data_IF_051908885056
#
_entry.id   IF_051908885056
#
_cell.length_a   1.000
_cell.length_b   1.000
_cell.length_c   1.000
_cell.angle_alpha   90.00
_cell.angle_beta   90.00
_cell.angle_gamma   90.00
#
_symmetry.space_group_name_H-M   'P 1'
#
loop_
_entity.id
_entity.type
_entity.pdbx_description
1 polymer ?
#
# COMPACT_ATOMS: atom_id res chain seq x y z
N UNK A 1 18.15 -5.06 -18.43
CA UNK A 1 17.22 -4.21 -17.43
C UNK A 1 16.50 -4.03 -17.62
N UNK A 2 15.59 -4.29 -16.87
CA UNK A 2 14.09 -3.48 -16.72
C UNK A 2 13.83 -2.09 -17.11
N UNK A 3 13.24 -1.86 -18.37
CA UNK A 3 12.85 -0.84 -18.74
C UNK A 3 10.78 -0.11 -18.65
N UNK A 4 10.58 0.68 -17.84
CA UNK A 4 9.44 1.22 -18.26
C UNK A 4 8.32 0.45 -19.08
N UNK A 5 8.74 0.73 -20.54
CA UNK A 5 7.84 0.23 -21.67
C UNK A 5 7.81 -1.39 -21.32
N UNK A 6 8.40 -2.49 -20.67
CA UNK A 6 8.04 -3.38 -19.81
C UNK A 6 7.03 -4.07 -19.37
N UNK A 7 6.64 -2.43 -18.09
CA UNK A 7 6.02 -2.45 -17.27
C UNK A 7 5.20 -1.78 -16.60
N UNK A 8 4.75 -0.28 -18.02
CA UNK A 8 3.73 0.60 -17.76
C UNK A 8 2.23 -0.37 -18.14
N UNK A 9 1.16 0.17 -17.87
CA UNK A 9 0.41 -0.57 -18.17
C UNK A 9 -0.08 1.12 -19.86
N UNK A 10 -0.45 0.76 -20.47
CA UNK A 10 -0.69 1.01 -22.34
C UNK A 10 -1.96 1.73 -22.26
N UNK A 11 -2.63 1.05 -22.03
CA UNK A 11 -4.67 1.45 -21.65
C UNK A 11 -5.01 2.82 -20.45
N UNK A 12 -4.67 3.82 -20.86
CA UNK A 12 -4.28 5.03 -20.16
C UNK A 12 -5.29 5.84 -19.83
N UNK A 13 -6.18 5.99 -18.78
CA UNK A 13 -6.98 7.23 -18.50
C UNK A 13 -6.71 8.08 -18.42
N UNK A 14 -6.87 9.10 -19.16
CA UNK A 14 -6.60 10.57 -18.96
C UNK A 14 -8.02 11.26 -18.93
N UNK A 15 -7.68 12.29 -18.52
CA UNK A 15 -8.80 13.62 -18.38
C UNK A 15 -8.34 14.83 -19.03
N UNK A 16 -9.28 15.24 -20.10
CA UNK A 16 -9.01 16.32 -20.85
C UNK A 16 -9.17 17.90 -19.62
N UNK A 17 -7.90 18.71 -20.38
CA UNK A 17 -7.38 19.73 -19.51
C UNK A 17 -9.33 21.06 -19.12
N UNK A 18 -10.07 20.78 -20.33
CA UNK A 18 -11.06 21.33 -19.87
C UNK A 18 -12.49 21.00 -19.18
N UNK A 19 -11.90 19.65 -18.87
CA UNK A 19 -12.96 18.81 -18.16
C UNK A 19 -13.48 19.34 -16.66
N UNK A 20 -14.17 19.29 -15.82
CA UNK A 20 -14.68 20.01 -15.03
C UNK A 20 -13.64 19.55 -13.49
N UNK A 21 -13.72 19.66 -12.15
CA UNK A 21 -13.08 19.23 -11.39
C UNK A 21 -14.24 17.77 -10.90
N UNK A 22 -15.09 18.15 -10.74
CA UNK A 22 -16.62 17.40 -10.13
C UNK A 22 -16.37 15.73 -11.36
N UNK A 23 -16.40 16.13 -12.28
CA UNK A 23 -16.38 15.07 -13.78
C UNK A 23 -14.87 14.04 -13.28
N UNK A 24 -14.15 14.77 -13.07
CA UNK A 24 -12.84 14.36 -13.15
C UNK A 24 -12.78 13.24 -11.69
N UNK A 25 -13.20 13.90 -10.52
CA UNK A 25 -13.60 13.19 -9.88
C UNK A 25 -14.88 12.23 -9.60
N UNK A 26 -15.37 12.27 -10.46
CA UNK A 26 -16.43 11.16 -10.99
C UNK A 26 -15.67 9.80 -11.40
N UNK A 27 -14.82 9.92 -12.31
CA UNK A 27 -14.28 9.27 -13.02
C UNK A 27 -13.27 8.22 -11.90
N UNK A 28 -12.15 9.20 -11.28
CA UNK A 28 -11.04 8.34 -10.22
C UNK A 28 -12.28 7.96 -9.45
N UNK A 29 -13.40 7.76 -8.99
CA UNK A 29 -14.11 7.35 -8.22
C UNK A 29 -14.82 5.67 -8.77
N UNK A 30 -15.41 6.17 -10.18
CA UNK A 30 -15.70 4.65 -10.78
C UNK A 30 -14.87 4.03 -11.42
N UNK A 31 -13.86 4.17 -11.46
CA UNK A 31 -12.90 3.82 -12.19
C UNK A 31 -11.46 3.32 -10.59
N UNK A 32 -11.76 3.58 -9.49
CA UNK A 32 -11.28 3.37 -8.31
C UNK A 32 -9.50 3.96 -8.19
N UNK A 33 -9.10 4.93 -9.40
CA UNK A 33 -8.15 5.67 -9.30
C UNK A 33 -8.23 6.58 -8.48
N UNK A 34 -6.76 7.30 -7.71
CA UNK A 34 -6.21 7.95 -7.21
C UNK A 34 -5.71 9.04 -7.81
N UNK A 35 -5.20 8.99 -8.90
CA UNK A 35 -4.69 10.15 -10.22
C UNK A 35 -4.71 9.75 -11.22
N UNK A 36 -4.82 10.59 -12.09
CA UNK A 36 -5.25 10.69 -13.43
C UNK A 36 -4.02 12.02 -13.91
N UNK A 37 -3.08 11.50 -15.32
CA UNK A 37 -2.98 12.21 -16.38
C UNK A 37 -3.97 13.33 -17.09
N UNK A 38 -4.00 14.47 -16.81
CA UNK A 38 -4.56 15.71 -17.56
C UNK A 38 -4.04 16.13 -18.48
N UNK A 39 -4.47 15.73 -20.17
CA UNK A 39 -4.03 16.00 -21.53
C UNK A 39 -4.63 17.41 -22.25
N UNK A 40 -3.85 18.16 -23.17
CA UNK A 40 -4.45 18.90 -23.72
C UNK A 40 -5.57 18.49 -24.60
N UNK A 41 -5.98 18.96 -26.02
CA UNK A 41 -6.81 18.43 -26.83
C UNK A 41 -5.82 17.61 -28.25
N UNK A 42 -4.77 17.40 -27.94
CA UNK A 42 -3.70 16.80 -28.90
C UNK A 42 -3.10 15.69 -28.01
N UNK A 43 -3.22 15.58 -26.64
CA UNK A 43 -2.95 14.50 -25.86
C UNK A 43 -1.82 14.64 -25.21
N UNK A 44 -1.19 15.84 -25.44
CA UNK A 44 0.07 16.19 -24.92
C UNK A 44 -0.07 16.58 -23.17
N UNK A 45 0.53 15.95 -22.17
CA UNK A 45 0.10 16.06 -20.81
C UNK A 45 0.61 17.36 -20.08
N UNK A 46 -0.77 17.97 -19.84
CA UNK A 46 -0.60 19.28 -18.83
C UNK A 46 -0.58 19.28 -17.63
N UNK A 47 -0.36 17.93 -17.17
CA UNK A 47 -0.60 17.75 -15.68
C UNK A 47 -0.46 16.46 -14.87
N UNK A 48 -0.90 16.27 -13.83
CA UNK A 48 -1.34 15.47 -13.42
C UNK A 48 -2.25 15.83 -11.80
N UNK A 49 -3.41 15.11 -12.04
CA UNK A 49 -4.45 15.66 -10.81
C UNK A 49 -4.83 14.56 -9.94
N UNK A 50 -4.41 14.49 -9.05
CA UNK A 50 -4.96 13.54 -7.63
C UNK A 50 -6.06 13.77 -7.15
N UNK A 51 -6.91 12.62 -6.34
CA UNK A 51 -8.17 13.04 -6.07
C UNK A 51 -8.19 13.96 -4.40
N UNK A 52 -6.98 13.97 -3.54
CA UNK A 52 -6.97 14.50 -2.61
C UNK A 52 -6.75 16.19 -3.30
N UNK A 53 -6.25 17.00 -4.40
CA UNK A 53 -5.99 17.92 -4.91
C UNK A 53 -7.43 18.66 -5.18
N UNK A 54 -7.71 17.98 -5.79
CA UNK A 54 -9.17 18.43 -6.41
C UNK A 54 -10.23 18.30 -5.35
N UNK A 55 -10.17 17.19 -4.48
CA UNK A 55 -11.16 17.61 -3.17
C UNK A 55 -10.87 18.46 -2.51
N UNK A 56 -9.88 19.20 -2.35
CA UNK A 56 -9.61 20.16 -1.04
C UNK A 56 -9.78 21.38 -1.81
N UNK A 57 -9.39 21.41 -3.81
CA UNK A 57 -9.68 22.34 -4.10
C UNK A 57 -11.49 22.84 -4.26
N UNK A 58 -12.09 21.69 -4.15
CA UNK A 58 -13.47 21.61 -4.80
C UNK A 58 -13.86 22.22 -3.65
N UNK A 59 -13.79 21.84 -2.22
CA UNK A 59 -14.33 22.62 -0.86
C UNK A 59 -13.54 23.33 -0.60
N UNK A 60 -12.77 23.92 -0.85
CA UNK A 60 -11.96 25.67 -0.40
C UNK A 60 -12.23 26.34 -1.60
N UNK A 61 -12.46 26.36 -2.14
CA UNK A 61 -13.00 26.88 -3.51
C UNK A 61 -14.55 27.39 -3.75
N UNK A 62 -15.09 28.46 -3.52
CA UNK A 62 -16.76 28.78 -3.52
C UNK A 62 -17.13 28.09 -5.81
N UNK A 63 -17.57 27.45 -6.02
CA UNK A 63 -17.57 26.87 -7.48
C UNK A 63 -16.23 25.74 -7.89
N UNK A 64 -15.66 25.82 -6.57
CA UNK A 64 -13.95 24.80 -7.56
C UNK A 64 -14.82 23.52 -7.87
N UNK A 65 -15.67 22.96 -7.70
CA UNK A 65 -16.23 21.46 -8.15
C UNK A 65 -16.63 21.77 -10.30
N UNK A 66 -17.06 22.85 -10.22
CA UNK A 66 -17.95 23.51 -11.60
C UNK A 66 -16.46 24.00 -12.49
N UNK A 67 -15.43 24.10 -11.65
CA UNK A 67 -14.06 24.82 -12.52
C UNK A 67 -13.44 23.40 -13.14
N UNK A 68 -12.49 24.26 -14.25
CA UNK A 68 -11.55 23.49 -14.66
C UNK A 68 -10.74 22.79 -14.04
N UNK A 69 -9.94 20.93 -14.26
CA UNK A 69 -9.41 20.52 -13.79
C UNK A 69 -7.67 20.94 -12.93
N UNK A 70 -7.86 22.11 -14.45
CA UNK A 70 -6.58 22.63 -14.51
C UNK A 70 -5.92 24.11 -13.66
N UNK A 71 -7.02 24.08 -12.67
CA UNK A 71 -7.11 24.91 -11.47
C UNK A 71 -6.29 24.26 -10.58
N UNK A 72 -6.25 23.14 -10.49
CA UNK A 72 -5.92 22.09 -9.43
C UNK A 72 -5.08 20.79 -9.36
N UNK A 73 -4.41 21.20 -10.81
CA UNK A 73 -2.60 19.97 -10.93
C UNK A 73 -1.45 20.27 -10.09
N UNK A 74 -1.45 19.19 -10.38
CA UNK A 74 0.04 18.75 -10.35
C UNK A 74 0.97 19.86 -11.48
N UNK A 75 1.68 20.23 -11.51
CA UNK A 75 2.10 20.98 -12.97
C UNK A 75 3.55 20.33 -13.10
N UNK A 76 4.71 20.07 -12.03
CA UNK A 76 5.41 19.56 -11.96
C UNK A 76 5.92 17.89 -11.76
N UNK A 77 4.89 16.89 -11.94
CA UNK A 77 4.80 15.96 -11.82
C UNK A 77 5.94 14.96 -12.15
N UNK A 78 6.41 13.82 -11.10
CA UNK A 78 7.53 12.83 -11.79
C UNK A 78 6.92 12.30 -13.00
N UNK A 79 8.19 12.37 -13.89
CA UNK A 79 7.72 12.04 -15.19
C UNK A 79 9.04 10.79 -15.93
N UNK A 80 8.10 9.92 -16.64
CA UNK A 80 9.02 8.77 -17.48
C UNK A 80 8.93 8.59 -18.75
N UNK A 81 10.14 8.14 -19.64
CA UNK A 81 10.00 8.01 -20.97
C UNK A 81 9.48 5.99 -20.89
N UNK A 82 9.12 5.75 -22.32
CA UNK A 82 9.49 4.66 -22.26
C UNK A 82 10.43 3.56 -22.03
N UNK A 83 11.81 4.35 -22.30
CA UNK A 83 13.07 3.84 -22.19
C UNK A 83 13.87 4.07 -20.90
N UNK A 84 13.05 4.65 -20.02
CA UNK A 84 13.38 4.99 -18.42
C UNK A 84 14.03 3.81 -17.83
N UNK A 85 15.01 3.32 -16.92
CA UNK A 85 15.20 2.31 -16.53
C UNK A 85 14.41 2.29 -15.09
N UNK A 86 13.67 1.22 -15.13
CA UNK A 86 12.77 0.36 -14.02
C UNK A 86 13.61 1.02 -12.02
N UNK A 87 14.84 0.57 -12.52
CA UNK A 87 15.38 0.79 -11.00
C UNK A 87 15.46 2.42 -10.70
N UNK A 88 15.79 3.66 -11.77
CA UNK A 88 15.71 4.72 -11.53
C UNK A 88 14.58 5.27 -10.78
N UNK A 89 13.49 4.43 -12.02
CA UNK A 89 12.20 5.19 -11.92
C UNK A 89 11.67 5.05 -10.32
N UNK A 90 12.27 3.72 -9.79
CA UNK A 90 11.89 3.10 -8.09
C UNK A 90 12.53 4.23 -7.59
N UNK A 91 14.05 4.54 -7.50
CA UNK A 91 14.76 5.06 -6.72
C UNK A 91 13.40 6.75 -6.79
N UNK A 92 13.09 7.35 -8.04
CA UNK A 92 12.56 8.80 -7.73
C UNK A 92 11.25 8.78 -7.09
N UNK A 93 10.38 7.73 -7.52
CA UNK A 93 8.86 7.55 -6.95
C UNK A 93 9.27 7.19 -5.46
N UNK A 94 9.86 6.66 -4.63
CA UNK A 94 10.18 6.61 -3.26
C UNK A 94 10.93 7.82 -2.79
N UNK A 95 11.34 8.54 -3.55
CA UNK A 95 12.29 9.87 -2.81
C UNK A 95 10.96 11.12 -3.25
N UNK A 96 10.21 11.11 -4.44
CA UNK A 96 9.18 12.03 -4.20
C UNK A 96 7.92 11.45 -4.04
N UNK A 97 7.59 10.57 -3.01
CA UNK A 97 6.63 10.08 -2.59
C UNK A 97 5.25 9.88 -3.50
N UNK A 98 5.70 9.53 -5.42
CA UNK A 98 5.13 9.41 -6.40
C UNK A 98 4.40 8.13 -6.42
N UNK A 99 2.83 8.36 -6.27
CA UNK A 99 2.32 6.66 -6.01
C UNK A 99 1.91 6.19 -7.66
N UNK A 100 2.44 6.92 -8.67
CA UNK A 100 2.41 6.50 -10.26
C UNK A 100 2.74 7.70 -11.08
N UNK A 101 3.11 7.37 -12.15
CA UNK A 101 4.04 8.13 -12.96
C UNK A 101 3.90 7.78 -14.49
N UNK A 102 3.34 9.44 -14.78
CA UNK A 102 2.67 9.18 -16.49
C UNK A 102 4.18 8.77 -17.02
N UNK A 103 3.80 8.14 -18.46
CA UNK A 103 4.95 7.75 -19.39
C UNK A 103 4.81 8.64 -20.72
N UNK A 104 5.62 9.37 -21.18
CA UNK A 104 5.35 10.18 -22.10
C UNK A 104 6.35 9.86 -23.08
N UNK A 105 5.72 10.34 -24.21
CA UNK A 105 6.93 10.36 -25.45
C UNK A 105 7.59 11.85 -25.85
N UNK A 106 8.36 11.62 -27.48
CA UNK A 106 9.05 12.78 -27.54
C UNK A 106 8.29 13.96 -27.50
N UNK A 107 6.92 13.89 -27.93
CA UNK A 107 5.84 15.07 -28.29
C UNK A 107 5.02 15.06 -26.70
N UNK A 108 5.35 14.62 -25.73
CA UNK A 108 4.67 14.77 -24.49
C UNK A 108 3.25 14.10 -24.42
N UNK A 109 3.20 13.24 -25.07
CA UNK A 109 1.54 12.35 -24.89
C UNK A 109 1.95 11.55 -24.14
N UNK A 110 0.83 11.22 -23.59
CA UNK A 110 0.86 9.85 -22.81
C UNK A 110 0.77 9.06 -23.54
N UNK A 111 1.78 8.31 -22.93
CA UNK A 111 1.40 6.37 -23.91
C UNK A 111 1.37 5.47 -22.76
N UNK A 112 1.73 5.89 -21.35
CA UNK A 112 1.44 4.77 -20.37
C UNK A 112 0.92 5.14 -18.71
N UNK A 113 1.04 4.66 -17.69
CA UNK A 113 1.30 4.96 -16.62
C UNK A 113 1.99 3.62 -15.78
N UNK A 114 2.85 3.99 -14.77
CA UNK A 114 3.76 3.00 -13.94
C UNK A 114 2.79 3.32 -12.51
N UNK A 115 1.81 2.23 -12.47
CA UNK A 115 1.69 2.51 -10.86
C UNK A 115 2.67 1.42 -10.00
N UNK A 116 2.76 1.90 -8.71
CA UNK A 116 3.66 1.06 -7.34
C UNK A 116 3.11 -0.63 -7.71
N UNK A 117 1.86 -0.63 -8.55
CA UNK A 117 1.78 -2.03 -8.24
C UNK A 117 1.90 -2.63 -9.17
N UNK A 118 2.59 -1.82 -10.86
CA UNK A 118 2.71 -2.47 -11.95
C UNK A 118 4.63 -2.67 -11.56
N UNK A 119 4.82 -1.86 -10.69
CA UNK A 119 6.52 -2.19 -10.31
C UNK A 119 6.61 -3.56 -9.94
N UNK A 120 5.45 -3.72 -8.59
CA UNK A 120 5.25 -5.08 -8.13
C UNK A 120 5.05 -6.60 -8.75
N UNK A 121 4.03 -6.10 -9.97
CA UNK A 121 3.84 -7.39 -10.86
C UNK A 121 4.95 -7.67 -11.57
N UNK A 122 6.07 -6.55 -12.25
CA UNK A 122 7.30 -6.50 -12.98
C UNK A 122 8.10 -7.59 -12.12
N UNK A 123 8.13 -7.13 -10.86
CA UNK A 123 9.10 -7.54 -10.10
C UNK A 123 8.77 -9.05 -9.87
N UNK A 124 7.82 -9.33 -9.88
CA UNK A 124 7.35 -10.88 -9.97
C UNK A 124 7.61 -11.53 -11.33
N UNK A 125 7.34 -11.20 -12.10
CA UNK A 125 7.30 -11.73 -14.00
C UNK A 125 8.53 -12.13 -14.34
N UNK A 126 10.17 -11.05 -13.70
CA UNK A 126 10.92 -11.38 -13.80
C UNK A 126 11.70 -12.26 -13.00
N UNK A 127 10.95 -12.82 -11.55
CA UNK A 127 11.88 -13.53 -10.77
C UNK A 127 10.87 -15.18 -11.13
N UNK A 128 10.20 -14.94 -11.49
CA UNK A 128 9.23 -16.52 -12.10
C UNK A 128 10.53 -17.53 -13.04
N UNK A 129 11.40 -16.67 -13.84
CA UNK A 129 12.05 -17.46 -14.65
C UNK A 129 13.63 -17.56 -13.95
N UNK A 130 14.03 -16.85 -13.26
CA UNK A 130 15.34 -16.84 -12.24
C UNK A 130 15.08 -17.31 -10.59
N UNK A 131 15.31 -18.92 -10.50
CA UNK A 131 14.59 -19.34 -9.06
C UNK A 131 15.87 -18.42 -7.92
N UNK A 132 15.24 -18.11 -6.68
CA UNK A 132 16.09 -18.19 -5.76
C UNK A 132 16.40 -16.71 -5.48
N UNK A 133 15.81 -15.89 -4.68
CA UNK A 133 15.78 -14.77 -3.70
C UNK A 133 14.97 -14.23 -3.43
N UNK A 134 14.67 -13.40 -1.77
CA UNK A 134 13.71 -12.74 -1.75
C UNK A 134 13.22 -11.65 -2.50
N UNK A 135 12.02 -11.50 -2.55
CA UNK A 135 11.54 -10.59 -3.47
C UNK A 135 12.42 -8.82 -3.28
N UNK A 136 12.74 -8.21 -4.24
CA UNK A 136 12.89 -6.76 -3.83
C UNK A 136 14.61 -6.67 -3.17
N UNK A 137 14.97 -7.58 -2.53
CA UNK A 137 16.14 -7.90 -1.88
C UNK A 137 15.69 -7.68 -0.07
N UNK A 138 14.60 -8.04 0.25
CA UNK A 138 13.81 -7.73 1.15
C UNK A 138 14.27 -8.84 2.13
N UNK A 139 15.08 -8.82 2.95
CA UNK A 139 15.45 -10.05 3.82
C UNK A 139 14.08 -10.34 5.02
N UNK A 140 14.13 -9.23 5.64
CA UNK A 140 12.99 -9.54 6.59
C UNK A 140 11.79 -8.56 6.04
N UNK A 141 10.69 -9.34 6.40
CA UNK A 141 9.38 -8.77 6.58
C UNK A 141 8.00 -8.27 7.66
N UNK A 142 7.87 -7.59 8.17
CA UNK A 142 6.83 -7.59 9.33
C UNK A 142 5.29 -7.39 8.68
N UNK A 143 4.39 -8.21 9.10
CA UNK A 143 3.15 -7.80 8.87
C UNK A 143 2.65 -7.80 10.17
N UNK A 144 1.97 -6.73 10.87
CA UNK A 144 1.01 -6.66 11.61
C UNK A 144 -0.29 -7.08 11.53
N UNK A 145 -0.51 -8.23 12.47
CA UNK A 145 -1.96 -8.72 12.49
C UNK A 145 -3.02 -8.44 13.56
N UNK A 146 -4.47 -8.45 13.18
CA UNK A 146 -4.86 -8.04 14.46
C UNK A 146 -5.85 -9.23 14.78
N UNK A 147 -7.03 -9.33 15.59
CA UNK A 147 -7.62 -10.54 15.43
C UNK A 147 -8.75 -10.67 14.51
N UNK A 148 -8.75 -9.89 13.20
CA UNK A 148 -9.57 -10.23 12.29
C UNK A 148 -8.72 -11.10 11.27
N UNK A 149 -9.08 -11.42 10.08
CA UNK A 149 -8.76 -12.67 9.00
C UNK A 149 -8.12 -11.62 8.09
N UNK A 150 -8.91 -10.50 8.41
CA UNK A 150 -7.53 -9.19 7.13
C UNK A 150 -6.49 -9.53 7.41
N UNK A 151 -5.63 -9.50 8.68
CA UNK A 151 -4.37 -9.53 8.59
C UNK A 151 -3.64 -11.37 8.74
N UNK A 152 -4.54 -12.08 8.45
CA UNK A 152 -4.12 -13.33 8.41
C UNK A 152 -4.16 -13.61 6.83
N UNK A 153 -5.22 -13.00 5.63
CA UNK A 153 -5.27 -12.74 4.01
C UNK A 153 -4.01 -12.09 3.73
N UNK A 154 -3.45 -11.11 4.84
CA UNK A 154 -2.40 -10.38 4.28
C UNK A 154 -1.29 -10.92 4.15
N UNK A 155 -1.22 -11.90 5.22
CA UNK A 155 0.14 -12.90 6.39
C UNK A 155 0.25 -14.05 4.97
N UNK A 156 -0.99 -14.56 4.09
CA UNK A 156 -0.90 -15.34 3.32
C UNK A 156 0.05 -14.96 2.08
N UNK A 157 -0.67 -13.61 2.04
CA UNK A 157 -0.34 -13.31 0.21
C UNK A 157 1.29 -12.50 0.73
N UNK A 158 1.47 -12.24 2.12
CA UNK A 158 3.10 -11.75 1.93
C UNK A 158 4.35 -13.41 1.66
N UNK A 159 3.69 -14.28 2.40
CA UNK A 159 4.61 -15.34 2.27
C UNK A 159 4.52 -15.81 0.77
N UNK A 160 3.64 -15.75 -0.20
CA UNK A 160 3.61 -16.24 -1.53
C UNK A 160 4.40 -15.19 -1.79
N UNK A 161 4.06 -13.41 -1.84
CA UNK A 161 5.02 -12.71 -2.66
C UNK A 161 6.05 -12.76 -2.42
N UNK A 162 6.85 -12.71 -0.89
CA UNK A 162 7.99 -12.29 -0.61
C UNK A 162 8.88 -13.89 0.29
N UNK A 163 8.81 -15.08 -1.05
CA UNK A 163 9.72 -16.19 -1.21
C UNK A 163 10.85 -15.79 -0.21
N UNK A 164 11.72 -16.97 1.01
CA UNK A 164 12.87 -16.51 0.86
C UNK A 164 13.26 -15.52 1.55
N UNK A 165 12.22 -14.58 2.01
CA UNK A 165 12.40 -13.71 3.11
C UNK A 165 11.79 -14.02 4.41
N UNK A 166 12.97 -13.90 5.84
CA UNK A 166 12.42 -14.29 7.10
C UNK A 166 11.09 -13.12 7.49
N UNK A 167 9.82 -13.95 7.53
CA UNK A 167 7.96 -13.15 7.92
C UNK A 167 7.76 -13.44 9.11
N UNK A 168 8.04 -11.92 9.75
CA UNK A 168 7.29 -12.10 11.37
C UNK A 168 6.03 -11.70 11.02
N UNK A 169 5.31 -12.20 11.84
CA UNK A 169 3.23 -11.63 12.24
C UNK A 169 3.94 -10.85 13.47
N UNK A 170 3.31 -9.87 14.19
CA UNK A 170 3.19 -9.43 15.03
C UNK A 170 1.96 -9.01 15.52
N UNK A 171 1.57 -9.53 16.73
CA UNK A 171 0.23 -9.20 17.53
C UNK A 171 0.53 -8.43 18.80
N UNK A 172 -0.58 -6.87 18.60
CA UNK A 172 -0.25 -6.22 20.09
C UNK A 172 -1.55 -6.24 20.64
N UNK A 173 -1.25 -6.95 22.49
CA UNK A 173 -2.34 -6.56 22.78
C UNK A 173 -2.61 -5.58 23.38
N UNK A 174 -3.51 -4.66 22.84
CA UNK A 174 -3.77 -3.65 23.36
C UNK A 174 -4.25 -3.57 25.13
N UNK A 175 -3.51 -3.09 25.78
CA UNK A 175 -3.84 -2.55 27.53
C UNK A 175 -4.61 -0.92 27.22
N UNK A 176 -5.30 -1.03 27.56
CA UNK A 176 -6.42 0.59 27.35
C UNK A 176 -5.56 1.25 28.75
N UNK A 177 -4.86 2.18 28.79
CA UNK A 177 -4.17 2.87 30.28
C UNK A 177 -5.04 3.72 30.65
N UNK A 178 -6.43 4.02 29.95
CA UNK A 178 -7.20 4.94 31.46
C UNK A 178 -8.46 4.01 32.00
N UNK A 179 -8.55 2.64 32.19
CA UNK A 179 -9.24 1.70 32.93
C UNK A 179 -9.70 0.25 33.42
N UNK A 180 -8.09 0.22 34.10
CA UNK A 180 -7.78 -1.04 34.90
C UNK A 180 -7.72 -0.23 36.29
N UNK A 181 -8.15 -0.56 37.31
CA UNK A 181 -8.35 -0.60 38.90
C UNK A 181 -7.05 -1.45 39.40
N UNK A 182 -6.02 -0.94 40.35
CA UNK A 182 -4.89 -1.46 40.37
C UNK A 182 -5.16 -3.20 40.61
N UNK A 183 -6.51 -3.18 41.42
CA UNK A 183 -6.46 -4.57 41.99
C UNK A 183 -6.63 -5.67 40.86
N UNK A 184 -7.00 -4.92 39.79
CA UNK A 184 -7.50 -6.04 38.30
C UNK A 184 -5.90 -6.62 37.40
N UNK A 185 -5.00 -5.60 38.13
CA UNK A 185 -3.21 -6.41 37.93
C UNK A 185 -2.93 -7.17 38.24
N UNK A 186 -3.47 -7.99 39.37
CA UNK A 186 -2.97 -8.28 40.43
C UNK A 186 -3.41 -10.12 39.72
N UNK A 187 -4.30 -10.32 39.23
CA UNK A 187 -5.40 -11.12 38.93
C UNK A 187 -4.90 -11.91 37.34
N UNK A 188 -4.93 -11.46 36.59
CA UNK A 188 -4.41 -11.31 35.08
C UNK A 188 -3.06 -11.40 35.20
N UNK A 189 -1.94 -12.94 35.12
CA UNK A 189 -0.71 -13.36 34.70
C UNK A 189 -0.45 -12.70 33.42
N UNK A 190 0.38 -11.31 33.07
CA UNK A 190 0.46 -10.87 31.19
C UNK A 190 0.80 -12.00 30.89
N UNK A 191 1.66 -12.85 31.43
CA UNK A 191 2.49 -13.91 30.72
C UNK A 191 1.41 -14.68 30.04
N UNK A 192 0.90 -15.36 30.93
CA UNK A 192 -0.40 -16.40 30.62
C UNK A 192 -1.11 -15.61 29.26
N UNK A 193 -1.57 -14.43 29.51
CA UNK A 193 -2.45 -14.02 28.40
C UNK A 193 -1.80 -13.94 27.53
N UNK A 194 -0.36 -13.40 27.09
CA UNK A 194 0.41 -13.54 26.17
C UNK A 194 0.21 -14.94 25.29
N UNK A 195 0.83 -15.63 26.45
CA UNK A 195 0.82 -16.92 26.05
C UNK A 195 -0.52 -17.94 24.93
N UNK A 196 -1.42 -17.57 25.75
CA UNK A 196 -3.06 -17.99 25.19
C UNK A 196 -2.82 -16.97 24.06
N UNK A 197 -3.36 -16.18 24.02
CA UNK A 197 -3.25 -15.54 22.42
C UNK A 197 -2.13 -15.98 21.33
N UNK A 198 -1.36 -16.21 21.64
CA UNK A 198 -0.25 -16.48 20.78
C UNK A 198 -0.29 -18.40 20.27
N UNK A 199 -0.63 -19.55 21.15
CA UNK A 199 -1.29 -20.37 21.34
C UNK A 199 -2.93 -20.14 20.08
N UNK A 200 -3.52 -19.22 20.07
CA UNK A 200 -4.77 -19.08 19.38
C UNK A 200 -4.22 -18.03 18.12
N UNK A 201 -3.30 -17.92 17.64
CA UNK A 201 -3.08 -17.71 16.71
C UNK A 201 -2.07 -18.37 15.68
N UNK A 202 -1.26 -18.99 16.35
CA UNK A 202 -0.54 -20.27 15.71
C UNK A 202 -0.92 -21.20 14.83
N UNK A 203 -2.29 -21.27 15.58
CA UNK A 203 -3.59 -22.22 14.87
C UNK A 203 -4.17 -21.84 13.95
N UNK A 204 -4.30 -20.15 13.86
CA UNK A 204 -5.41 -19.91 13.00
C UNK A 204 -4.39 -19.39 11.76
N UNK A 205 -2.43 -19.66 12.00
CA UNK A 205 -1.64 -19.20 10.85
C UNK A 205 -1.64 -20.34 10.32
N UNK A 206 -1.55 -21.46 11.33
CA UNK A 206 -1.20 -23.38 10.49
C UNK A 206 -2.17 -23.51 9.21
N UNK A 207 -3.96 -23.18 9.67
CA UNK A 207 -4.91 -22.74 9.13
C UNK A 207 -4.75 -22.63 7.95
N UNK A 208 -3.88 -21.38 7.84
CA UNK A 208 -4.37 -20.66 6.34
C UNK A 208 -3.59 -21.42 5.42
N UNK A 209 -2.99 -22.66 5.84
CA UNK A 209 -1.69 -22.93 4.97
C UNK A 209 -0.53 -22.55 4.28
N UNK A 210 0.37 -21.90 5.02
CA UNK A 210 1.34 -21.18 4.45
C UNK A 210 2.89 -21.52 5.07
N UNK A 211 3.34 -21.66 4.07
CA UNK A 211 4.91 -22.18 4.32
C UNK A 211 6.19 -21.47 3.27
N UNK A 212 7.32 -20.88 3.83
CA UNK A 212 7.37 -21.81 5.64
C UNK A 212 6.77 -20.99 7.01
N UNK A 213 6.36 -21.27 8.07
CA UNK A 213 5.92 -20.82 9.12
C UNK A 213 6.27 -19.37 9.22
N UNK A 214 5.47 -18.18 9.27
CA UNK A 214 5.87 -17.10 9.94
C UNK A 214 6.51 -16.81 11.43
N UNK A 215 7.40 -16.12 11.67
CA UNK A 215 7.97 -15.52 13.12
C UNK A 215 6.73 -15.26 13.85
N UNK A 216 6.08 -15.94 14.83
CA UNK A 216 5.12 -14.87 15.50
C UNK A 216 5.57 -14.65 16.79
N UNK A 217 5.06 -13.16 16.82
CA UNK A 217 5.25 -12.46 18.37
C UNK A 217 4.39 -11.47 18.66
N UNK A 218 3.76 -12.22 19.89
CA UNK A 218 2.70 -11.26 20.83
C UNK A 218 3.45 -10.04 21.84
N UNK A 219 3.37 -9.31 21.78
CA UNK A 219 3.70 -8.28 22.60
C UNK A 219 2.05 -7.09 23.63
N UNK A 220 2.59 -6.25 24.73
CA UNK A 220 1.24 -6.29 25.21
C UNK A 220 2.01 -4.94 25.20
N UNK A 221 1.05 -3.87 24.48
CA UNK A 221 1.15 -2.15 24.71
C UNK A 221 0.10 -1.40 23.64
N UNK A 222 1.05 -0.38 23.05
CA UNK A 222 0.54 0.24 21.94
C UNK A 222 0.44 -0.23 20.95
N UNK A 223 -0.75 -0.55 19.90
CA UNK A 223 -0.31 -1.06 18.45
C UNK A 223 1.10 -0.40 18.00
N UNK A 224 0.65 0.65 17.89
CA UNK A 224 1.48 1.46 17.02
C UNK A 224 2.70 1.51 16.74
N UNK A 225 3.27 2.27 18.57
CA UNK A 225 4.34 2.27 19.10
C UNK A 225 5.37 0.74 19.51
N UNK A 226 4.32 -0.60 19.16
CA UNK A 226 5.23 -1.65 19.70
C UNK A 226 5.38 -2.43 17.86
N UNK A 227 4.92 -1.70 16.99
CA UNK A 227 5.22 -2.31 15.76
C UNK A 227 6.46 -1.29 15.21
N UNK A 228 6.32 -0.22 15.64
CA UNK A 228 7.97 0.38 15.25
C UNK A 228 8.94 -0.13 15.95
N UNK A 229 9.02 -0.43 17.49
CA UNK A 229 9.94 -0.53 17.80
C UNK A 229 10.58 -1.82 17.41
N UNK A 230 9.36 -2.90 17.29
CA UNK A 230 9.70 -4.22 17.01
C UNK A 230 10.40 -4.12 15.52
N UNK A 231 10.05 -3.43 14.52
CA UNK A 231 10.57 -3.47 13.36
C UNK A 231 11.83 -2.72 13.42
N UNK A 232 12.42 -2.30 14.36
CA UNK A 232 13.55 -1.57 14.18
C UNK A 232 14.75 -2.73 15.38
N UNK A 233 13.87 -3.55 16.65
CA UNK A 233 14.65 -4.79 17.28
C UNK A 233 15.21 -6.02 16.42
N UNK A 234 14.31 -6.31 15.58
CA UNK A 234 14.32 -7.46 14.25
C UNK A 234 14.87 -6.78 13.12
N UNK A 235 15.24 -5.73 12.93
CA UNK A 235 15.63 -4.84 11.69
C UNK A 235 14.74 -5.32 10.39
N UNK A 236 13.79 -5.40 10.38
CA UNK A 236 13.11 -5.50 9.60
C UNK A 236 12.99 -3.97 8.55
N UNK A 237 12.90 -4.96 7.16
CA UNK A 237 13.26 -4.57 6.00
C UNK A 237 12.19 -3.52 5.11
N UNK A 238 11.25 -4.25 5.79
CA UNK A 238 9.87 -3.83 4.79
C UNK A 238 8.44 -4.12 5.78
N UNK A 239 7.35 -3.16 6.36
CA UNK A 239 6.33 -3.24 6.94
C UNK A 239 5.28 -3.89 6.35
N UNK A 240 4.58 -4.94 6.18
CA UNK A 240 3.51 -4.86 5.41
C UNK A 240 1.91 -4.81 5.89
N UNK A 241 1.53 -3.80 5.97
CA UNK A 241 -0.03 -3.26 7.31
C UNK A 241 -1.25 -3.54 6.26
N UNK A 242 -2.36 -4.72 6.15
CA UNK A 242 -3.34 -4.66 6.40
C UNK A 242 -4.24 -3.91 6.50
N UNK A 243 -5.00 -3.33 5.80
CA UNK A 243 -5.88 -1.83 6.06
C UNK A 243 -7.57 -2.25 5.29
N UNK A 244 -8.36 -1.66 6.03
CA UNK A 244 -9.49 -2.28 5.81
C UNK A 244 -10.40 -0.67 5.19
N UNK A 245 -11.05 -1.25 3.69
CA UNK A 245 -11.47 -0.30 3.61
C UNK A 245 -13.21 -0.05 3.94
N UNK A 246 -13.17 1.30 4.93
CA UNK A 246 -14.89 1.21 5.35
C UNK A 246 -15.44 1.50 3.98
N UNK A 247 -16.37 0.90 3.91
CA UNK A 247 -17.59 1.60 2.98
C UNK A 247 -18.27 2.50 3.35
N UNK A 248 -18.66 3.47 2.53
CA UNK A 248 -18.69 4.52 2.90
C UNK A 248 -18.57 5.98 3.55
N UNK A 249 -17.28 6.34 4.01
CA UNK A 249 -16.68 7.19 4.21
C UNK A 249 -15.98 8.19 3.43
N UNK A 250 -16.21 9.28 3.36
CA UNK A 250 -15.41 10.23 2.16
C UNK A 250 -14.32 10.26 1.97
N UNK A 251 -13.73 9.87 3.25
CA UNK A 251 -12.19 9.71 3.15
C UNK A 251 -11.78 8.39 3.95
N UNK A 252 -10.79 8.35 2.81
CA UNK A 252 -10.02 7.04 3.27
C UNK A 252 -8.98 7.06 4.36
N UNK A 253 -9.07 7.06 5.14
CA UNK A 253 -8.77 7.24 6.49
C UNK A 253 -7.13 5.90 6.56
N UNK A 254 -6.38 6.37 6.74
CA UNK A 254 -5.12 5.31 6.71
C UNK A 254 -5.33 4.38 7.80
N UNK A 255 -6.24 4.65 9.07
CA UNK A 255 -5.98 4.32 10.48
C UNK A 255 -5.11 5.11 10.93
N UNK A 256 -5.38 5.27 12.57
CA UNK A 256 -4.35 5.75 13.39
C UNK A 256 -2.83 4.82 13.76
N UNK A 257 -3.26 3.72 13.74
CA UNK A 257 -1.94 2.57 13.28
C UNK A 257 -1.04 2.74 11.97
N UNK A 258 -1.21 2.73 11.01
CA UNK A 258 -0.74 2.68 9.85
C UNK A 258 -0.29 4.34 9.67
N UNK A 259 -1.27 5.21 10.22
CA UNK A 259 -0.57 6.69 9.69
C UNK A 259 0.82 6.55 10.37
N UNK A 260 0.59 5.93 11.85
CA UNK A 260 1.23 6.58 12.94
C UNK A 260 2.49 5.54 12.96
N UNK A 261 2.74 4.84 11.87
CA UNK A 261 3.47 3.44 11.73
C UNK A 261 4.27 3.90 10.30
N UNK A 262 3.68 4.24 9.12
CA UNK A 262 4.12 5.33 8.19
C UNK A 262 5.16 6.26 8.85
N UNK A 263 4.46 6.74 9.56
CA UNK A 263 5.42 8.43 9.53
C UNK A 263 6.82 7.97 10.34
N UNK A 264 6.85 6.99 11.08
CA UNK A 264 7.78 6.46 12.37
C UNK A 264 8.89 5.39 12.09
N UNK A 265 8.41 4.02 11.13
CA UNK A 265 9.29 3.39 11.23
C UNK A 265 10.34 3.55 10.19
N UNK A 266 11.82 3.39 10.74
CA UNK A 266 12.69 3.20 9.83
C UNK A 266 13.26 2.94 8.37
N UNK A 267 12.09 1.95 7.91
CA UNK A 267 12.23 1.04 6.76
C UNK A 267 10.86 1.36 6.30
N UNK A 268 10.68 1.23 4.99
CA UNK A 268 9.28 1.28 4.03
C UNK A 268 7.80 0.35 4.64
N UNK A 269 7.16 1.30 4.61
CA UNK A 269 5.49 0.71 4.83
C UNK A 269 4.81 0.47 3.85
N UNK A 270 4.30 -0.72 3.33
CA UNK A 270 3.55 -1.08 2.36
C UNK A 270 2.00 -1.17 3.20
N UNK A 271 0.89 -0.58 2.16
CA UNK A 271 -0.18 -0.11 3.03
C UNK A 271 -1.16 -1.22 1.62
N UNK A 272 -2.27 -2.53 1.88
CA UNK A 272 -2.40 -3.21 1.70
C UNK A 272 -3.87 -3.13 1.89
N UNK A 273 -4.23 -2.16 0.60
CA UNK A 273 -5.75 -1.73 0.80
C UNK A 273 -6.92 -3.29 -0.35
N UNK A 274 -7.96 -3.15 0.16
CA UNK A 274 -9.38 -3.83 -0.48
C UNK A 274 -9.66 -4.97 -0.18
N UNK A 275 -10.63 -5.93 -0.93
CA UNK A 275 -11.34 -6.61 -0.52
C UNK A 275 -10.11 -7.85 -0.74
N UNK A 276 -9.28 -8.44 -0.50
CA UNK A 276 -8.59 -9.24 -0.75
C UNK A 276 -8.99 -10.88 -0.54
N UNK A 277 -10.35 -10.85 -0.85
CA UNK A 277 -10.72 -11.98 -1.16
C UNK A 277 -10.70 -12.48 -2.93
N UNK A 278 -11.67 -10.95 -4.10
CA UNK A 278 -11.52 -11.43 -5.33
C UNK A 278 -10.44 -11.39 -6.15
N UNK A 279 -9.34 -10.79 -5.49
CA UNK A 279 -8.04 -10.92 -6.85
C UNK A 279 -7.51 -11.99 -6.94
N UNK A 280 -7.86 -13.00 -6.19
CA UNK A 280 -7.13 -14.74 -6.02
C UNK A 280 -8.47 -15.95 -6.08
N UNK A 281 -9.55 -15.76 -6.30
CA UNK A 281 -10.45 -16.70 -6.99
C UNK A 281 -10.16 -17.06 -8.16
N UNK A 282 -8.57 -17.36 -8.75
CA UNK A 282 -8.49 -17.63 -10.04
C UNK A 282 -7.42 -18.93 -9.59
N UNK A 283 -7.44 -20.10 -9.93
CA UNK A 283 -6.48 -21.08 -8.96
C UNK A 283 -6.77 -21.19 -8.27
N UNK A 284 -7.91 -22.00 -8.13
CA UNK A 284 -8.56 -23.39 -7.20
C UNK A 284 -8.02 -24.79 -8.15
N UNK A 285 -6.93 -25.17 -9.12
CA UNK A 285 -6.61 -25.91 -9.56
C UNK A 285 -6.11 -26.86 -9.01
N UNK A 286 -6.89 -28.35 -8.45
CA UNK A 286 -6.88 -29.32 -8.04
C UNK A 286 -7.98 -29.58 -7.76
#
# INVERSE_FOLDING_TARGET
>A
MLTVRQVMSSDVVTAHADASVDAVLATMRELGLRQLPVVDAGGALVGVATDRALADYASDTPGGADAAVTEALDREPLLATADTRLSDLVEEMLSRHAHAVPVIDADRAVIGTVAAVDVMRALHAVHADQGAGPYLGVERVLVPIGNDDLGLLALRLVVKLFKGAEIHALHVVGVPSSMVPSAIMSAVDPGARVQQVASGLERRIAAIGVSPLPILKVRLGSPADEIVEYAEQQDIRLIVIPSRERHGMRRVLLGSVAEHVVRHSHCPSLILRGALPELWSVETGE
#
